data_IF_099178691342
#
_entry.id   IF_099178691342
#
_cell.length_a   1.000
_cell.length_b   1.000
_cell.length_c   1.000
_cell.angle_alpha   90.00
_cell.angle_beta   90.00
_cell.angle_gamma   90.00
#
_symmetry.space_group_name_H-M   'P 1'
#
loop_
_entity.id
_entity.type
_entity.pdbx_description
1 polymer ?
#
# COMPACT_ATOMS: atom_id res chain seq x y z
N UNK A 1 -11.84 6.71 24.31
CA UNK A 1 -11.41 7.06 22.82
C UNK A 1 -11.20 8.05 22.09
N UNK A 2 -11.74 9.49 22.83
CA UNK A 2 -11.23 10.65 22.07
C UNK A 2 -10.12 11.05 22.28
N UNK A 3 -9.07 10.71 24.00
CA UNK A 3 -7.61 10.66 24.42
C UNK A 3 -7.02 10.14 23.23
N UNK A 4 -7.43 9.32 22.61
CA UNK A 4 -6.16 8.15 22.12
C UNK A 4 -5.94 8.86 20.58
N UNK A 5 -7.21 9.24 19.96
CA UNK A 5 -6.97 10.23 18.76
C UNK A 5 -6.17 11.30 18.74
N UNK A 6 -6.09 11.85 20.01
CA UNK A 6 -5.01 12.97 19.60
C UNK A 6 -3.52 12.54 19.19
N UNK A 7 -2.66 11.23 19.71
CA UNK A 7 -1.87 10.49 19.27
C UNK A 7 -1.33 10.47 17.94
N UNK A 8 -2.69 10.65 17.03
CA UNK A 8 -2.43 10.35 15.71
C UNK A 8 -2.99 11.30 14.90
N UNK A 9 -3.07 12.62 15.35
CA UNK A 9 -3.63 13.69 15.03
C UNK A 9 -2.09 14.36 13.91
N UNK A 10 -3.01 14.70 12.97
CA UNK A 10 -1.91 15.77 12.16
C UNK A 10 -1.70 17.08 12.94
N UNK A 11 0.20 17.34 12.86
CA UNK A 11 0.25 18.56 13.58
C UNK A 11 1.44 19.33 12.41
N UNK A 12 0.48 20.65 12.22
CA UNK A 12 1.81 21.15 10.96
C UNK A 12 2.93 21.78 11.75
N UNK A 13 2.84 21.94 12.78
CA UNK A 13 3.66 22.57 13.45
C UNK A 13 5.06 21.22 14.05
N UNK A 14 6.36 21.84 13.26
CA UNK A 14 7.47 20.70 13.67
C UNK A 14 7.88 20.79 15.16
N UNK A 15 8.80 19.97 15.15
CA UNK A 15 9.22 20.19 16.65
C UNK A 15 11.10 20.32 16.80
N UNK A 16 11.38 20.37 15.24
CA UNK A 16 13.11 20.99 14.67
C UNK A 16 12.77 22.48 13.83
N UNK A 17 13.76 22.74 13.77
CA UNK A 17 14.08 23.91 12.94
C UNK A 17 13.88 23.49 11.13
N UNK A 18 14.18 24.30 10.29
CA UNK A 18 13.96 23.98 9.08
C UNK A 18 15.26 23.19 8.44
N UNK A 19 16.47 23.86 8.81
CA UNK A 19 17.67 22.97 8.79
C UNK A 19 17.65 21.68 8.80
N UNK A 20 17.63 21.41 9.90
CA UNK A 20 17.30 19.99 10.78
C UNK A 20 16.57 19.32 9.76
N UNK A 21 15.23 20.06 9.83
CA UNK A 21 14.61 18.93 8.79
C UNK A 21 14.57 18.79 7.77
N UNK A 22 15.15 19.72 6.90
CA UNK A 22 15.96 19.30 5.60
C UNK A 22 17.47 18.30 5.85
N UNK A 23 18.20 18.47 6.37
CA UNK A 23 19.22 17.55 6.82
C UNK A 23 18.61 15.84 6.92
N UNK A 24 17.40 15.36 7.84
CA UNK A 24 16.78 14.71 8.27
C UNK A 24 16.33 14.16 6.40
N UNK A 25 15.65 15.05 6.09
CA UNK A 25 14.88 14.64 4.98
C UNK A 25 15.25 14.70 3.82
N UNK A 26 16.88 14.94 3.53
CA UNK A 26 17.50 14.80 2.60
C UNK A 26 18.19 12.96 2.52
N UNK A 27 18.41 12.60 4.01
CA UNK A 27 18.83 11.25 4.52
C UNK A 27 17.89 10.59 4.05
N UNK A 28 16.97 10.53 4.36
CA UNK A 28 15.74 9.57 4.27
C UNK A 28 14.13 10.34 4.72
N UNK A 29 13.34 10.45 3.77
CA UNK A 29 11.76 11.39 3.72
C UNK A 29 11.34 10.76 5.02
N UNK A 30 11.15 9.34 5.41
CA UNK A 30 10.47 8.42 6.54
C UNK A 30 11.43 9.04 8.01
N UNK A 31 12.67 9.44 7.93
CA UNK A 31 13.34 9.61 8.86
C UNK A 31 12.36 11.39 9.89
N UNK A 32 12.49 12.39 8.86
CA UNK A 32 11.86 13.17 8.58
C UNK A 32 10.09 13.02 9.28
N UNK A 33 10.14 12.40 8.55
CA UNK A 33 8.36 11.89 8.78
C UNK A 33 8.16 11.62 10.53
N UNK A 34 9.06 10.86 10.88
CA UNK A 34 8.94 10.11 12.24
C UNK A 34 9.60 11.42 13.53
N UNK A 35 10.69 11.79 13.11
CA UNK A 35 11.30 12.20 13.85
C UNK A 35 10.79 14.30 14.25
N UNK A 36 10.48 14.07 13.06
CA UNK A 36 10.47 15.78 13.22
C UNK A 36 9.03 16.39 13.61
N UNK A 37 8.19 15.46 14.12
CA UNK A 37 6.75 16.01 14.41
C UNK A 37 6.30 15.14 15.70
N UNK A 38 4.83 16.33 16.85
CA UNK A 38 5.12 15.93 17.78
C UNK A 38 4.32 14.17 18.43
N UNK A 39 4.07 13.73 17.24
CA UNK A 39 3.54 11.85 17.38
C UNK A 39 3.59 11.42 16.27
N UNK A 40 2.50 10.30 15.66
CA UNK A 40 2.83 9.10 15.40
C UNK A 40 1.55 9.37 14.16
N UNK A 41 1.14 10.82 13.47
CA UNK A 41 0.10 10.72 12.57
C UNK A 41 -0.04 9.64 11.55
N UNK A 42 -1.41 9.68 11.06
CA UNK A 42 -2.08 8.45 10.27
C UNK A 42 -1.05 8.95 8.83
N UNK A 43 -0.42 8.20 8.59
CA UNK A 43 0.47 8.07 7.24
C UNK A 43 -0.56 7.71 6.16
N UNK A 44 -1.46 6.72 6.80
CA UNK A 44 -2.78 5.95 5.47
C UNK A 44 -4.30 5.82 6.23
N UNK A 45 -5.34 5.54 5.44
CA UNK A 45 -5.87 4.77 6.04
C UNK A 45 -6.96 4.18 4.77
N UNK A 46 -6.68 2.74 4.71
CA UNK A 46 -6.78 2.15 3.44
C UNK A 46 -8.40 1.37 3.65
N UNK A 47 -9.63 2.14 2.76
CA UNK A 47 -10.32 0.88 3.01
C UNK A 47 -10.53 -0.35 2.16
N UNK A 48 -11.42 -0.81 2.09
CA UNK A 48 -11.21 -2.29 1.56
C UNK A 48 -12.47 -2.10 0.13
N UNK A 49 -11.83 -2.63 -0.92
CA UNK A 49 -12.75 -2.93 -2.14
C UNK A 49 -12.90 -4.03 -2.26
N UNK A 50 -13.82 -4.70 -3.16
CA UNK A 50 -14.21 -5.38 -3.52
C UNK A 50 -13.58 -6.11 -5.23
N UNK A 51 -13.21 -4.87 -5.98
CA UNK A 51 -12.45 -4.92 -7.40
C UNK A 51 -11.56 -3.81 -7.09
N UNK A 52 -10.28 -4.53 -6.95
CA UNK A 52 -9.09 -2.89 -7.47
C UNK A 52 -8.68 -2.72 -8.61
N UNK A 53 -9.32 -3.46 -9.53
CA UNK A 53 -8.96 -2.95 -10.82
C UNK A 53 -10.35 -2.00 -11.52
N UNK A 54 -11.24 -2.27 -11.02
CA UNK A 54 -12.58 -1.16 -11.42
C UNK A 54 -12.00 0.02 -10.57
N UNK A 55 -11.85 -0.04 -9.01
CA UNK A 55 -11.34 1.21 -8.24
C UNK A 55 -10.50 2.04 -9.12
N UNK A 56 -9.10 1.58 -9.19
CA UNK A 56 -7.92 2.26 -9.75
C UNK A 56 -8.93 2.86 -11.05
N UNK A 57 -9.28 2.18 -11.82
CA UNK A 57 -9.83 2.60 -13.47
C UNK A 57 -10.89 4.04 -13.38
N UNK A 58 -11.46 4.14 -11.88
CA UNK A 58 -12.66 5.12 -11.26
C UNK A 58 -11.88 6.07 -10.76
N UNK A 59 -10.55 5.89 -10.66
CA UNK A 59 -9.92 7.29 -9.54
C UNK A 59 -9.45 8.33 -10.58
N UNK A 60 -8.97 8.30 -11.76
CA UNK A 60 -9.29 9.57 -12.45
C UNK A 60 -10.35 10.64 -12.43
N UNK A 61 -11.38 9.69 -13.22
CA UNK A 61 -12.89 10.45 -12.67
C UNK A 61 -13.54 10.98 -11.62
N UNK A 62 -12.88 10.44 -10.51
CA UNK A 62 -12.81 11.21 -8.87
C UNK A 62 -11.64 12.56 -8.16
N UNK A 63 -10.70 12.72 -9.40
CA UNK A 63 -9.95 13.38 -9.95
C UNK A 63 -8.67 13.02 -8.42
N UNK A 64 -8.04 11.66 -8.30
CA UNK A 64 -7.35 10.53 -8.01
C UNK A 64 -6.83 10.34 -8.80
N UNK A 65 -5.26 10.54 -8.52
CA UNK A 65 -3.87 10.06 -9.41
C UNK A 65 -3.56 8.70 -8.42
N UNK A 66 -3.97 7.70 -9.54
CA UNK A 66 -3.23 6.40 -8.80
C UNK A 66 -2.08 6.07 -9.51
N UNK A 67 -1.31 5.88 -8.25
CA UNK A 67 0.20 4.39 -9.08
C UNK A 67 -0.76 3.72 -10.16
N UNK A 68 0.12 3.62 -11.55
CA UNK A 68 -0.17 2.64 -12.03
C UNK A 68 -0.52 1.06 -11.32
N UNK A 69 1.31 0.91 -10.76
CA UNK A 69 1.04 -0.72 -10.00
C UNK A 69 0.69 -0.56 -9.23
N UNK A 70 -0.54 -1.95 -9.13
CA UNK A 70 -0.58 -2.82 -8.49
C UNK A 70 0.13 -3.90 -7.57
N UNK A 71 0.66 -3.89 -6.68
CA UNK A 71 1.17 -4.61 -5.84
C UNK A 71 0.59 -5.91 -5.47
N UNK A 72 0.58 -7.13 -4.95
CA UNK A 72 0.20 -8.52 -4.76
C UNK A 72 0.00 -9.08 -5.73
N UNK A 73 -0.40 -10.56 -5.59
CA UNK A 73 -0.78 -10.97 -7.07
C UNK A 73 -1.28 -10.79 -8.06
N UNK A 74 -1.29 -11.24 -9.47
CA UNK A 74 -2.47 -10.59 -10.18
C UNK A 74 -4.11 -10.97 -10.06
N UNK A 75 -4.64 -9.80 -11.16
CA UNK A 75 -6.35 -10.93 -10.74
C UNK A 75 -5.93 -12.03 -10.63
N UNK A 76 -7.58 -12.82 -10.35
CA UNK A 76 -7.44 -14.23 -10.03
C UNK A 76 -9.32 -13.94 -10.03
N UNK A 77 -9.49 -15.41 -10.07
CA UNK A 77 -11.30 -15.66 -9.93
C UNK A 77 -11.64 -16.04 -8.49
N UNK A 78 -10.30 -16.43 -7.81
CA UNK A 78 -10.42 -16.42 -6.49
C UNK A 78 -8.95 -15.54 -5.72
N UNK A 79 -9.15 -14.29 -5.18
CA UNK A 79 -8.17 -13.68 -5.14
C UNK A 79 -7.24 -14.31 -4.04
N UNK A 80 -6.17 -14.24 -3.79
CA UNK A 80 -5.15 -14.43 -2.76
C UNK A 80 -4.61 -13.32 -1.89
N UNK A 81 -4.10 -13.61 -0.64
CA UNK A 81 -3.73 -12.64 0.22
C UNK A 81 -4.12 -11.35 0.04
N UNK A 82 -3.33 -9.93 -0.42
CA UNK A 82 -4.44 -8.90 -0.59
C UNK A 82 -3.44 -8.07 -2.14
N UNK A 83 -4.49 -7.54 -3.10
CA UNK A 83 -3.91 -6.88 -3.80
C UNK A 83 -3.93 -4.92 -3.01
N UNK A 84 -3.16 -3.83 -3.43
CA UNK A 84 -3.28 -3.03 -3.33
C UNK A 84 -2.69 -1.90 -3.82
N UNK A 85 -2.61 -0.73 -4.01
CA UNK A 85 -1.93 0.56 -4.77
C UNK A 85 -2.43 2.25 -3.78
N UNK A 86 -1.18 2.59 -4.18
CA UNK A 86 -1.00 3.91 -3.69
C UNK A 86 -1.47 5.12 -4.73
N UNK A 87 -1.91 6.40 -4.35
CA UNK A 87 -2.47 7.34 -4.54
C UNK A 87 -1.59 8.58 -4.11
N UNK A 88 -1.34 9.90 -4.17
CA UNK A 88 -1.19 11.07 -3.91
C UNK A 88 -2.38 12.09 -3.20
N UNK A 89 -2.53 11.47 -2.01
CA UNK A 89 -3.75 12.41 -1.35
C UNK A 89 -3.63 13.50 -1.37
N UNK A 90 -2.99 13.92 -0.40
CA UNK A 90 -2.72 15.93 -0.20
C UNK A 90 -1.10 16.04 0.17
N UNK A 91 -1.16 17.56 -0.31
CA UNK A 91 0.48 17.86 0.04
C UNK A 91 0.15 18.73 1.51
N UNK A 92 1.16 18.76 2.49
CA UNK A 92 0.81 19.32 3.51
C UNK A 92 1.88 20.42 3.89
N UNK A 93 1.00 21.91 4.43
CA UNK A 93 2.26 22.89 4.95
C UNK A 93 2.81 22.30 6.20
N UNK A 94 3.91 22.41 6.38
CA UNK A 94 4.95 22.42 6.89
C UNK A 94 5.72 23.59 8.05
N UNK A 95 5.30 23.87 9.24
CA UNK A 95 5.76 25.31 10.22
C UNK A 95 6.70 24.91 11.27
N UNK A 96 7.78 25.55 10.77
CA UNK A 96 9.27 25.52 11.51
C UNK A 96 8.61 26.83 12.76
N UNK A 97 9.64 26.60 13.68
CA UNK A 97 9.88 27.73 14.50
C UNK A 97 10.42 29.25 14.06
N UNK A 98 9.85 30.09 14.48
CA UNK A 98 9.98 31.48 13.48
C UNK A 98 9.28 31.60 12.12
N UNK A 99 8.46 30.55 12.31
CA UNK A 99 7.25 31.35 10.54
C UNK A 99 8.29 31.20 9.64
N UNK A 100 8.61 30.18 9.92
CA UNK A 100 9.34 29.56 8.09
C UNK A 100 8.49 28.84 7.44
N UNK A 101 7.95 28.80 6.48
CA UNK A 101 6.63 27.80 5.73
C UNK A 101 7.62 27.03 5.06
N UNK A 102 7.99 25.81 5.00
CA UNK A 102 8.15 24.56 4.25
C UNK A 102 6.69 23.83 3.94
N UNK A 103 6.87 22.71 2.91
CA UNK A 103 6.57 21.52 2.15
C UNK A 103 6.00 20.28 2.42
N UNK A 104 5.85 19.75 3.12
CA UNK A 104 5.63 18.08 3.22
C UNK A 104 5.18 17.58 2.69
N UNK A 105 5.11 16.86 1.06
CA UNK A 105 4.41 15.54 0.71
C UNK A 105 4.58 14.50 0.94
N UNK A 106 3.71 13.80 2.07
CA UNK A 106 3.54 12.68 2.63
C UNK A 106 2.75 12.10 2.51
N UNK A 107 1.35 12.41 2.80
CA UNK A 107 -0.02 11.85 2.56
C UNK A 107 -0.33 11.55 1.15
N UNK A 108 0.06 10.13 1.53
CA UNK A 108 -0.68 8.72 0.33
C UNK A 108 -1.57 8.60 0.76
N UNK A 109 -2.68 8.46 0.07
CA UNK A 109 -4.12 7.30 0.12
C UNK A 109 -3.34 5.70 -0.45
N UNK A 110 -4.27 4.87 0.26
CA UNK A 110 -3.76 3.72 -0.38
C UNK A 110 -4.98 3.11 -0.67
N UNK A 111 -5.49 1.82 -1.22
CA UNK A 111 -6.64 0.92 -1.40
C UNK A 111 -6.38 -0.44 -1.68
N UNK A 112 -7.06 -1.23 -0.75
CA UNK A 112 -7.02 -2.29 -1.14
C UNK A 112 -8.21 -3.81 -0.86
N UNK A 113 -7.52 -5.07 -2.10
CA UNK A 113 -8.79 -5.94 -2.15
C UNK A 113 -8.27 -6.99 -1.11
N UNK A 114 -8.61 -7.51 -0.28
CA UNK A 114 -8.45 -8.60 0.12
C UNK A 114 -8.93 -10.32 0.04
N UNK A 115 -7.89 -11.14 -0.32
CA UNK A 115 -8.29 -12.51 -0.82
C UNK A 115 -8.32 -13.12 0.57
N UNK A 116 -8.34 -14.81 0.01
CA UNK A 116 -8.09 -15.80 1.13
C UNK A 116 -6.79 -15.78 1.71
N UNK A 117 -6.64 -15.93 2.86
CA UNK A 117 -5.78 -16.15 3.73
C UNK A 117 -4.65 -17.51 3.07
N UNK A 118 -3.29 -17.97 2.91
CA UNK A 118 -2.57 -18.57 2.35
C UNK A 118 -2.47 -19.89 3.62
N UNK A 119 -2.36 -20.94 3.59
CA UNK A 119 -0.97 -21.78 4.57
C UNK A 119 0.20 -21.68 3.96
N UNK A 120 1.00 -22.07 5.15
CA UNK A 120 2.56 -22.03 4.68
C UNK A 120 2.74 -22.60 3.37
N UNK A 121 2.17 -23.87 2.83
CA UNK A 121 2.61 -24.09 1.81
C UNK A 121 1.98 -23.15 0.20
N UNK A 122 0.77 -23.06 0.76
CA UNK A 122 0.05 -21.90 -0.57
C UNK A 122 1.65 -20.42 -0.50
N UNK A 123 1.67 -20.21 0.47
CA UNK A 123 2.50 -19.04 0.92
C UNK A 123 3.63 -19.35 0.09
N UNK A 124 4.56 -20.31 0.51
CA UNK A 124 5.88 -20.63 -0.55
C UNK A 124 5.32 -20.55 -1.41
N UNK A 125 4.73 -21.46 -2.49
CA UNK A 125 3.83 -21.25 -3.84
C UNK A 125 4.29 -19.67 -3.96
N UNK A 126 3.19 -18.84 -3.66
CA UNK A 126 3.19 -17.14 -3.94
C UNK A 126 4.40 -16.90 -3.65
N UNK A 127 5.77 -16.67 -3.24
CA UNK A 127 6.90 -16.25 -2.68
C UNK A 127 7.66 -17.13 -3.90
N UNK A 128 7.44 -18.02 -4.56
CA UNK A 128 8.35 -18.57 -5.59
C UNK A 128 7.98 -18.23 -7.10
N UNK A 129 6.61 -17.85 -6.76
CA UNK A 129 5.91 -17.02 -8.20
C UNK A 129 6.38 -15.89 -8.74
N UNK A 130 6.04 -15.24 -7.53
CA UNK A 130 6.77 -13.56 -7.33
C UNK A 130 7.93 -13.79 -7.43
N UNK A 131 8.78 -14.54 -7.14
CA UNK A 131 10.64 -14.25 -7.48
C UNK A 131 10.09 -15.09 -8.94
N UNK A 132 10.01 -15.47 -9.54
CA UNK A 132 9.74 -16.00 -11.23
C UNK A 132 9.80 -15.10 -11.60
N UNK A 133 8.23 -14.14 -11.55
CA UNK A 133 8.27 -12.63 -12.26
C UNK A 133 8.89 -11.88 -12.17
N UNK A 134 9.80 -11.79 -11.46
CA UNK A 134 10.82 -10.91 -10.86
C UNK A 134 10.37 -9.61 -11.08
N UNK A 135 11.20 -8.43 -10.99
CA UNK A 135 10.80 -7.37 -11.35
C UNK A 135 10.62 -6.78 -12.77
N UNK A 136 9.29 -6.16 -13.35
CA UNK A 136 9.65 -5.69 -14.61
C UNK A 136 9.62 -4.28 -14.75
N UNK A 137 10.84 -3.90 -15.69
CA UNK A 137 11.08 -2.45 -16.20
C UNK A 137 9.51 -1.30 -16.60
N UNK A 138 8.50 -2.23 -16.97
CA UNK A 138 7.41 -1.30 -17.16
C UNK A 138 5.93 -2.14 -16.40
N UNK A 139 5.51 -1.41 -16.47
CA UNK A 139 4.05 -1.99 -15.43
C UNK A 139 3.37 -2.71 -16.18
N UNK A 140 3.13 -2.95 -17.54
CA UNK A 140 1.96 -3.40 -18.17
C UNK A 140 2.84 -4.56 -18.37
N UNK A 141 3.71 -4.87 -18.85
CA UNK A 141 4.81 -6.31 -19.16
C UNK A 141 4.87 -7.13 -17.95
N UNK A 142 5.11 -6.11 -17.07
CA UNK A 142 5.56 -6.60 -15.50
C UNK A 142 3.76 -7.41 -14.95
N UNK A 143 2.52 -7.09 -15.32
CA UNK A 143 1.72 -7.62 -14.47
C UNK A 143 1.02 -8.66 -15.68
N UNK A 144 1.39 -8.73 -17.36
CA UNK A 144 1.35 -9.74 -18.09
C UNK A 144 1.76 -10.70 -17.72
N UNK A 145 3.33 -10.63 -17.44
CA UNK A 145 4.53 -11.68 -16.87
C UNK A 145 3.60 -12.36 -15.47
N UNK A 146 3.22 -11.35 -14.83
CA UNK A 146 2.53 -11.84 -13.34
C UNK A 146 1.81 -12.84 -13.33
N UNK A 147 0.88 -12.83 -14.44
CA UNK A 147 -0.42 -13.12 -15.34
C UNK A 147 0.32 -14.69 -14.98
N UNK A 148 0.94 -14.44 -16.44
CA UNK A 148 0.99 -15.99 -16.79
C UNK A 148 1.69 -16.63 -15.36
N UNK A 149 2.60 -15.91 -14.73
CA UNK A 149 3.69 -16.69 -14.13
C UNK A 149 2.31 -17.56 -12.43
N UNK A 150 1.30 -16.66 -12.50
CA UNK A 150 0.67 -17.28 -11.51
C UNK A 150 -0.58 -18.33 -12.26
N UNK A 151 -0.55 -18.53 -13.48
CA UNK A 151 -1.47 -19.55 -13.88
C UNK A 151 -1.15 -20.96 -13.19
N UNK A 152 0.07 -20.99 -12.77
CA UNK A 152 0.68 -22.44 -11.39
C UNK A 152 0.53 -22.20 -10.66
N UNK A 153 -0.45 -20.94 -9.67
CA UNK A 153 -1.27 -21.25 -8.76
C UNK A 153 -2.48 -21.86 -8.98
N UNK A 154 -3.11 -22.72 -8.39
CA UNK A 154 -4.62 -23.36 -8.78
C UNK A 154 -5.80 -22.23 -8.52
N UNK A 155 -6.70 -21.31 -9.29
CA UNK A 155 -7.48 -20.35 -9.30
C UNK A 155 -9.28 -21.27 -9.32
N UNK A 156 -9.55 -21.65 -8.09
CA UNK A 156 -10.64 -22.77 -7.71
C UNK A 156 -10.13 -23.06 -6.23
N UNK A 157 -11.46 -22.66 -5.77
CA UNK A 157 -11.54 -22.91 -4.34
C UNK A 157 -11.30 -24.34 -3.66
N UNK A 158 -12.28 -24.91 -4.90
CA UNK A 158 -11.83 -26.76 -4.43
C UNK A 158 -10.46 -26.99 -4.47
N UNK A 159 -9.66 -26.72 -5.88
CA UNK A 159 -8.23 -27.19 -6.42
C UNK A 159 -7.29 -26.39 -4.42
N UNK A 160 -7.50 -25.44 -4.64
CA UNK A 160 -6.61 -24.62 -3.41
C UNK A 160 -6.82 -25.51 -1.82
N UNK A 161 -8.36 -25.96 -1.90
CA UNK A 161 -8.84 -26.88 -0.39
C UNK A 161 -7.97 -28.25 -0.94
N UNK A 162 -7.93 -28.73 -1.49
CA UNK A 162 -7.88 -30.14 -1.85
C UNK A 162 -6.21 -30.20 -1.80
N UNK A 163 -5.32 -29.33 -2.24
CA UNK A 163 -4.15 -28.89 -2.45
C UNK A 163 -3.86 -28.43 -1.00
N UNK A 164 -4.46 -27.97 -0.25
CA UNK A 164 -3.78 -27.47 1.28
C UNK A 164 -3.27 -26.33 0.93
N UNK A 165 -3.52 -25.31 -0.04
CA UNK A 165 -3.20 -23.96 -0.14
C UNK A 165 -3.50 -22.82 0.77
N UNK A 166 -4.89 -23.26 0.92
CA UNK A 166 -5.32 -21.80 1.23
C UNK A 166 -6.50 -22.32 2.51
N UNK A 167 -6.60 -21.51 3.89
CA UNK A 167 -7.19 -21.50 4.42
C UNK A 167 -8.77 -21.74 4.37
N UNK A 168 -10.00 -22.66 4.97
CA UNK A 168 -11.58 -22.34 4.62
C UNK A 168 -11.82 -22.85 5.89
N UNK A 169 -13.13 -22.19 6.25
CA UNK A 169 -14.20 -22.28 6.99
C UNK A 169 -14.70 -23.36 7.09
N UNK A 170 -15.77 -24.36 7.69
CA UNK A 170 -16.46 -25.23 7.28
C UNK A 170 -17.41 -24.74 8.37
N UNK A 171 -18.68 -24.52 8.14
CA UNK A 171 -19.71 -23.76 8.97
C UNK A 171 -21.08 -24.51 8.72
#
# INVERSE_FOLDING_TARGET
MQEALETFRWHQSATVDEETYRALHNEHRLIADVVCFPGCHINHLTPRTLDIDRVQSMMPECGIEPKILIEGPPRREVPILLRQTSFKALEETVLFAGQKQGTHTARFGEIEQRGVALTPKGRQLYDDLLRNAGTGQDNLTHQMHLQETFRTFPDSEFLMRQQGLAWFRYV
#
